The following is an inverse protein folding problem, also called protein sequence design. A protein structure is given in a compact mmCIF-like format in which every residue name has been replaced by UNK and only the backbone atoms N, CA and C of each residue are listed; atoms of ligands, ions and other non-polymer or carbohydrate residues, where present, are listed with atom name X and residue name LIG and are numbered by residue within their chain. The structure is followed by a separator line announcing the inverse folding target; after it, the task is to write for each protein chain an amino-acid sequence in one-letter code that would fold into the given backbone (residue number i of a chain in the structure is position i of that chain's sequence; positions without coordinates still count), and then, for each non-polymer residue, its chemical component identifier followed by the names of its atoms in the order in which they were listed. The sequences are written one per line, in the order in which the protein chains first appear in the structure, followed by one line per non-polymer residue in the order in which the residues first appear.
data_IF_784801423964
#
_entry.id   IF_784801423964
#
_cell.length_a   1.000
_cell.length_b   1.000
_cell.length_c   1.000
_cell.angle_alpha   90.00
_cell.angle_beta   90.00
_cell.angle_gamma   90.00
#
_symmetry.space_group_name_H-M   'P 1'
#
loop_
_entity.id
_entity.type
_entity.pdbx_description
1 polymer ?
#
# COMPACT_ATOMS: atom_id res chain seq x y z
N UNK A 1 -23.92 7.12 11.16
CA UNK A 1 -23.87 6.49 9.88
C UNK A 1 -22.29 5.41 9.86
N UNK A 2 -21.36 5.61 10.18
CA UNK A 2 -20.43 4.82 9.18
C UNK A 2 -20.48 3.13 10.10
N UNK A 3 -21.38 3.50 11.16
CA UNK A 3 -21.87 1.87 12.37
C UNK A 3 -22.24 0.89 11.67
N UNK A 4 -23.36 1.23 10.10
CA UNK A 4 -23.94 0.66 9.52
C UNK A 4 -23.40 0.14 8.14
N UNK A 5 -21.71 -0.06 7.79
CA UNK A 5 -21.03 -0.34 6.97
C UNK A 5 -20.84 -1.92 7.64
N UNK A 6 -21.39 -1.85 8.57
CA UNK A 6 -20.49 -3.00 9.18
C UNK A 6 -21.34 -4.07 10.17
N UNK A 7 -22.37 -3.60 10.32
CA UNK A 7 -23.05 -4.53 11.44
C UNK A 7 -23.52 -5.69 10.63
N UNK A 8 -23.30 -6.83 10.59
CA UNK A 8 -24.40 -7.94 10.32
C UNK A 8 -26.18 -7.47 10.48
N UNK A 9 -25.91 -7.05 11.75
CA UNK A 9 -27.77 -6.89 12.76
C UNK A 9 -28.71 -5.77 11.86
N UNK A 10 -27.93 -5.14 10.62
CA UNK A 10 -28.41 -3.69 10.31
C UNK A 10 -28.02 -3.57 8.73
N UNK A 11 -28.95 -4.87 7.88
CA UNK A 11 -29.21 -4.91 6.58
C UNK A 11 -29.99 -3.72 5.97
N UNK A 12 -29.33 -2.88 5.12
CA UNK A 12 -29.95 -1.99 4.61
C UNK A 12 -29.67 -1.44 3.22
N UNK A 13 -30.94 -1.32 2.04
CA UNK A 13 -31.10 -1.41 0.78
C UNK A 13 -30.59 0.19 0.35
N UNK A 14 -31.52 1.03 0.77
CA UNK A 14 -31.08 2.48 0.32
C UNK A 14 -30.82 3.65 1.25
N UNK A 15 -29.91 4.31 1.45
CA UNK A 15 -29.90 5.89 2.53
C UNK A 15 -30.24 6.70 1.69
N UNK A 16 -30.56 7.81 2.26
CA UNK A 16 -31.27 9.36 2.05
C UNK A 16 -30.58 10.30 3.36
N UNK A 17 -29.58 11.09 3.38
CA UNK A 17 -29.09 12.16 3.93
C UNK A 17 -29.76 13.57 3.50
N UNK A 18 -30.05 13.67 5.01
CA UNK A 18 -31.17 15.13 4.87
C UNK A 18 -31.96 15.19 3.87
N UNK A 19 -33.14 14.14 4.01
CA UNK A 19 -34.26 14.00 3.35
C UNK A 19 -35.04 15.11 3.12
N UNK A 20 -35.33 15.39 2.19
CA UNK A 20 -36.34 16.79 1.96
C UNK A 20 -38.17 15.99 2.66
N UNK A 21 -38.41 16.35 4.03
CA UNK A 21 -39.37 15.91 4.68
C UNK A 21 -40.15 17.34 5.15
N UNK A 22 -41.42 17.25 5.79
CA UNK A 22 -42.46 17.75 5.61
C UNK A 22 -41.52 18.80 6.73
N UNK A 23 -41.02 18.03 7.77
CA UNK A 23 -40.98 19.54 9.07
C UNK A 23 -39.64 19.37 9.39
N UNK A 24 -38.23 19.25 7.82
CA UNK A 24 -37.20 19.29 8.31
C UNK A 24 -36.50 18.62 9.56
N UNK A 25 -36.73 17.59 9.99
CA UNK A 25 -36.52 16.77 11.30
C UNK A 25 -35.61 15.58 11.22
N UNK A 26 -35.97 15.13 10.07
CA UNK A 26 -35.21 13.82 9.56
C UNK A 26 -33.67 14.59 9.27
N UNK A 27 -32.61 13.82 9.37
CA UNK A 27 -30.82 14.20 9.42
C UNK A 27 -31.12 12.85 8.23
N UNK A 28 -31.28 11.45 8.90
CA UNK A 28 -30.79 10.86 8.03
C UNK A 28 -32.31 9.53 8.06
N UNK A 29 -32.71 9.07 6.25
CA UNK A 29 -33.55 8.13 6.35
C UNK A 29 -33.09 6.91 5.60
N UNK A 30 -33.34 5.16 6.62
CA UNK A 30 -32.65 4.04 5.77
C UNK A 30 -34.13 3.77 5.10
N UNK A 31 -33.78 2.91 4.23
CA UNK A 31 -34.57 1.79 3.86
C UNK A 31 -34.17 0.23 3.95
N UNK A 32 -34.39 -0.11 4.89
CA UNK A 32 -33.92 -1.55 5.15
C UNK A 32 -34.43 -2.66 4.26
N UNK A 33 -33.44 -3.84 3.99
CA UNK A 33 -33.47 -4.62 3.06
C UNK A 33 -35.25 -5.81 3.19
N UNK A 34 -35.67 -5.37 4.56
CA UNK A 34 -36.97 -6.48 4.82
C UNK A 34 -38.35 -4.82 3.86
N UNK A 35 -37.51 -3.75 3.36
CA UNK A 35 -38.72 -3.07 2.81
C UNK A 35 -39.23 -2.01 4.08
N UNK A 36 -38.68 -1.87 5.21
CA UNK A 36 -39.23 -1.16 6.51
C UNK A 36 -38.02 0.41 6.46
N UNK A 37 -39.20 1.42 6.62
CA UNK A 37 -38.35 2.44 7.08
C UNK A 37 -37.82 3.16 8.03
N UNK A 38 -36.33 3.29 8.40
CA UNK A 38 -36.01 4.00 9.59
C UNK A 38 -35.58 4.82 9.30
N UNK A 39 -36.02 6.36 10.45
CA UNK A 39 -35.81 7.55 10.15
C UNK A 39 -34.79 7.89 11.96
N UNK A 40 -33.52 9.07 11.57
CA UNK A 40 -32.84 8.66 12.37
C UNK A 40 -33.11 10.82 12.56
N UNK A 41 -32.67 10.74 13.72
CA UNK A 41 -32.65 12.25 14.37
C UNK A 41 -30.96 12.67 14.82
N UNK A 42 -30.03 13.04 14.71
CA UNK A 42 -28.83 13.43 15.50
C UNK A 42 -28.96 14.75 16.56
N UNK A 43 -28.81 14.87 17.81
CA UNK A 43 -28.90 16.30 18.48
C UNK A 43 -27.72 16.51 19.05
N UNK A 44 -26.83 17.24 19.26
CA UNK A 44 -25.24 17.42 20.15
C UNK A 44 -25.85 18.86 21.15
N UNK A 45 -25.28 18.42 21.86
CA UNK A 45 -25.06 19.71 23.11
C UNK A 45 -24.25 19.85 24.04
N UNK A 46 -23.12 20.96 24.30
CA UNK A 46 -22.63 21.22 25.12
C UNK A 46 -22.95 21.08 26.63
N UNK A 47 -24.40 21.67 26.90
CA UNK A 47 -25.27 21.64 27.80
C UNK A 47 -25.87 20.17 28.58
N UNK A 48 -26.24 19.83 29.29
CA UNK A 48 -26.76 18.98 29.99
C UNK A 48 -28.40 18.64 29.47
N UNK A 49 -28.55 17.46 28.29
CA UNK A 49 -29.28 16.99 27.75
C UNK A 49 -30.61 16.22 28.81
N UNK A 50 -31.93 17.27 28.88
CA UNK A 50 -32.70 16.80 29.99
C UNK A 50 -33.55 15.84 29.56
N UNK A 51 -34.73 14.98 30.36
CA UNK A 51 -35.55 14.39 29.98
C UNK A 51 -36.55 14.90 28.91
N UNK A 52 -36.54 16.28 29.56
CA UNK A 52 -37.77 17.19 28.62
C UNK A 52 -37.04 17.48 26.91
N UNK A 53 -35.87 17.98 27.14
CA UNK A 53 -35.74 18.03 25.56
C UNK A 53 -35.67 16.59 25.00
N UNK A 54 -35.14 15.74 25.04
CA UNK A 54 -35.25 14.26 25.25
C UNK A 54 -36.76 13.84 24.59
N UNK A 55 -37.57 14.13 25.42
CA UNK A 55 -39.01 13.71 25.14
C UNK A 55 -39.79 14.61 23.89
N UNK A 56 -39.09 15.95 24.33
CA UNK A 56 -39.74 17.04 23.13
C UNK A 56 -39.53 16.61 21.24
N UNK A 57 -38.14 16.27 21.43
CA UNK A 57 -37.25 16.27 19.95
C UNK A 57 -37.85 14.37 19.21
N UNK A 58 -38.21 13.76 20.28
CA UNK A 58 -38.57 12.64 20.18
C UNK A 58 -40.34 12.70 19.32
N UNK A 59 -40.81 13.65 20.12
CA UNK A 59 -42.04 14.04 19.15
C UNK A 59 -42.51 14.28 18.21
N UNK A 60 -41.08 15.31 18.49
CA UNK A 60 -41.06 15.80 16.79
C UNK A 60 -40.75 15.22 15.33
N UNK A 61 -39.51 14.25 15.62
CA UNK A 61 -39.21 13.36 14.80
C UNK A 61 -40.48 12.13 14.31
N UNK A 62 -41.29 12.02 15.42
CA UNK A 62 -42.69 10.88 14.95
C UNK A 62 -43.60 11.87 14.10
N UNK A 63 -43.47 13.36 14.55
CA UNK A 63 -43.93 14.77 13.66
C UNK A 63 -44.22 14.16 12.45
N UNK A 64 -42.56 13.92 11.92
CA UNK A 64 -42.10 14.36 10.69
C UNK A 64 -42.59 13.70 9.36
N UNK A 65 -43.59 12.50 9.83
CA UNK A 65 -43.58 11.77 8.43
C UNK A 65 -43.60 10.40 9.09
N UNK A 66 -44.23 9.84 8.47
CA UNK A 66 -44.42 8.02 8.66
C UNK A 66 -43.44 7.13 8.41
N UNK A 67 -42.80 6.60 9.80
CA UNK A 67 -41.88 5.66 9.57
C UNK A 67 -42.11 4.54 10.53
N UNK A 68 -41.71 3.19 9.96
CA UNK A 68 -41.48 1.93 10.95
C UNK A 68 -40.46 2.12 12.44
N UNK A 69 -39.67 2.32 12.18
CA UNK A 69 -38.68 2.86 12.91
C UNK A 69 -38.19 4.02 13.50
N UNK A 70 -38.06 4.93 14.31
CA UNK A 70 -37.67 6.10 14.80
C UNK A 70 -36.59 5.96 16.00
N UNK A 71 -35.34 6.85 15.71
CA UNK A 71 -34.09 6.74 16.65
C UNK A 71 -34.12 8.35 16.25
N UNK A 72 -33.40 8.45 17.69
CA UNK A 72 -32.71 9.88 18.40
C UNK A 72 -31.62 9.34 18.83
N UNK A 73 -30.67 10.02 17.93
CA UNK A 73 -28.98 9.76 17.92
C UNK A 73 -28.82 11.20 19.16
N UNK A 74 -28.07 11.38 20.37
CA UNK A 74 -27.62 12.29 21.48
C UNK A 74 -26.33 12.28 21.25
N UNK A 75 -25.49 13.49 21.20
CA UNK A 75 -24.09 13.86 21.45
C UNK A 75 -23.77 14.85 22.61
N UNK A 76 -23.32 14.27 24.17
CA UNK A 76 -23.18 15.25 24.98
C UNK A 76 -23.56 14.88 26.04
N UNK A 77 -23.43 15.76 27.32
CA UNK A 77 -23.93 15.38 28.95
C UNK A 77 -25.57 14.91 28.74
N UNK A 78 -25.50 13.73 29.19
CA UNK A 78 -27.18 13.99 29.43
C UNK A 78 -27.54 13.31 30.61
N UNK A 79 -29.05 13.92 31.61
CA UNK A 79 -29.42 13.41 32.44
C UNK A 79 -29.74 12.30 32.64
N UNK A 80 -29.23 11.24 33.89
CA UNK A 80 -29.63 9.75 33.86
C UNK A 80 -31.03 9.35 33.66
N UNK A 81 -31.93 10.43 33.69
CA UNK A 81 -32.98 9.99 33.55
C UNK A 81 -33.75 9.82 32.00
N UNK A 82 -32.57 10.72 31.78
CA UNK A 82 -32.71 10.34 29.78
C UNK A 82 -32.68 8.40 29.18
N UNK A 83 -31.49 8.29 30.15
CA UNK A 83 -31.39 6.75 29.70
C UNK A 83 -31.98 5.20 30.43
N UNK A 84 -32.72 5.94 31.95
CA UNK A 84 -33.84 4.98 32.54
C UNK A 84 -34.70 5.13 31.92
N UNK A 85 -35.50 5.79 30.97
CA UNK A 85 -37.26 6.16 30.39
C UNK A 85 -36.50 5.75 28.85
N UNK A 86 -35.62 5.48 28.45
CA UNK A 86 -35.56 4.89 26.97
C UNK A 86 -36.34 3.69 26.65
N UNK A 87 -37.28 3.32 25.56
CA UNK A 87 -37.52 4.02 24.82
C UNK A 87 -38.53 5.18 25.11
N UNK A 88 -38.67 6.12 23.95
CA UNK A 88 -39.73 7.08 24.62
C UNK A 88 -40.52 7.33 23.44
N UNK A 89 -41.75 6.42 23.93
CA UNK A 89 -43.01 6.66 23.25
C UNK A 89 -42.46 5.70 21.70
N UNK A 90 -42.09 4.88 21.40
CA UNK A 90 -41.70 4.07 20.27
C UNK A 90 -40.39 4.70 19.68
N UNK A 91 -40.03 5.86 19.85
CA UNK A 91 -38.49 6.16 19.57
C UNK A 91 -37.48 5.43 20.47
N UNK A 92 -36.37 5.33 19.47
CA UNK A 92 -35.38 4.42 20.07
C UNK A 92 -33.92 5.66 20.34
N UNK A 93 -33.63 5.58 21.90
CA UNK A 93 -32.80 6.72 21.91
C UNK A 93 -31.16 5.61 22.67
N UNK A 94 -30.40 5.11 21.48
CA UNK A 94 -29.04 4.46 22.26
C UNK A 94 -28.62 5.49 23.09
N UNK A 95 -26.84 4.77 23.54
CA UNK A 95 -26.74 5.53 24.61
C UNK A 95 -26.17 6.41 23.43
N UNK A 96 -25.72 7.85 24.46
CA UNK A 96 -25.24 8.89 23.67
C UNK A 96 -23.66 8.96 23.59
N UNK A 97 -23.13 9.59 22.49
CA UNK A 97 -22.06 9.70 22.19
C UNK A 97 -21.36 10.42 22.91
N UNK A 98 -20.10 10.74 22.99
CA UNK A 98 -19.56 12.24 23.59
C UNK A 98 -19.39 12.85 22.79
N UNK A 99 -18.72 14.33 23.01
CA UNK A 99 -18.65 15.24 22.13
C UNK A 99 -17.09 15.68 21.97
N UNK A 100 -16.53 14.59 22.81
CA UNK A 100 -15.20 14.42 21.89
C UNK A 100 -15.01 14.43 20.67
N UNK A 101 -14.42 15.33 20.29
CA UNK A 101 -14.41 15.17 18.32
C UNK A 101 -13.31 14.24 18.41
N UNK A 102 -12.18 14.13 19.08
CA UNK A 102 -11.38 13.45 18.86
C UNK A 102 -11.61 11.26 19.31
N UNK A 103 -12.21 11.68 20.48
CA UNK A 103 -12.99 10.40 20.43
C UNK A 103 -13.54 9.88 19.21
N UNK A 104 -14.46 10.98 18.60
CA UNK A 104 -15.35 10.54 17.69
C UNK A 104 -14.69 10.46 16.31
N UNK A 105 -12.83 11.27 16.09
CA UNK A 105 -12.60 10.69 14.71
C UNK A 105 -11.65 9.02 15.20
N UNK A 106 -11.46 8.80 16.28
CA UNK A 106 -10.67 7.40 16.76
C UNK A 106 -11.80 7.29 16.22
N UNK A 107 -12.95 6.78 16.59
CA UNK A 107 -13.76 6.05 16.51
C UNK A 107 -14.23 5.66 14.99
N UNK A 108 -14.30 6.89 14.40
CA UNK A 108 -14.34 7.08 12.89
C UNK A 108 -13.33 6.29 11.86
N UNK A 109 -12.19 6.49 12.35
CA UNK A 109 -10.96 5.90 11.75
C UNK A 109 -10.99 4.17 12.05
N UNK A 110 -11.22 3.81 12.44
CA UNK A 110 -11.63 2.43 13.57
C UNK A 110 -12.42 1.73 12.83
N UNK A 111 -13.95 2.31 12.26
CA UNK A 111 -14.48 1.83 11.31
C UNK A 111 -14.76 1.77 9.93
N UNK A 112 -13.85 3.20 9.30
CA UNK A 112 -13.29 3.24 7.89
C UNK A 112 -12.31 1.95 7.84
N UNK A 113 -11.30 1.78 9.20
CA UNK A 113 -9.79 0.46 8.78
C UNK A 113 -10.99 -1.21 8.96
N UNK A 114 -12.01 -0.89 9.04
CA UNK A 114 -12.57 -2.04 9.00
C UNK A 114 -13.62 -2.45 7.61
N UNK A 115 -13.76 -1.05 7.19
CA UNK A 115 -14.45 -0.91 6.18
C UNK A 115 -13.73 -1.49 4.96
N UNK A 116 -12.25 -1.23 4.83
CA UNK A 116 -11.01 -1.10 4.15
C UNK A 116 -10.71 -2.37 4.33
N UNK A 117 -10.70 -3.16 5.18
CA UNK A 117 -10.23 -4.32 5.41
C UNK A 117 -11.00 -5.44 4.92
N UNK A 118 -12.56 -5.18 5.21
CA UNK A 118 -13.37 -5.87 4.29
C UNK A 118 -13.81 -6.44 2.62
N UNK A 119 -13.02 -4.70 2.24
CA UNK A 119 -13.16 -4.52 0.83
C UNK A 119 -11.56 -4.89 0.32
N UNK A 120 -10.81 -6.17 1.41
CA UNK A 120 -9.59 -6.15 0.82
C UNK A 120 -8.32 -5.17 0.99
N UNK A 121 -8.69 -3.98 1.39
CA UNK A 121 -8.02 -2.98 1.52
C UNK A 121 -7.34 -2.65 3.03
N UNK A 122 -5.55 -2.97 3.25
CA UNK A 122 -4.90 -3.02 4.37
C UNK A 122 -5.04 -1.66 5.31
N UNK A 123 -5.30 -1.47 6.39
CA UNK A 123 -5.30 -0.47 7.09
C UNK A 123 -3.93 0.50 7.29
N UNK A 124 -4.33 2.05 6.57
CA UNK A 124 -3.46 3.23 6.54
C UNK A 124 -2.26 4.05 7.25
N UNK A 125 -1.62 4.80 7.64
CA UNK A 125 -1.09 5.37 8.55
C UNK A 125 -1.93 6.33 9.65
N UNK A 126 -1.51 6.67 10.28
CA UNK A 126 -2.77 7.00 11.54
C UNK A 126 -3.22 8.53 10.85
N UNK A 127 -1.93 9.41 10.43
CA UNK A 127 -2.53 10.95 9.85
C UNK A 127 -3.16 10.78 8.03
N UNK A 128 -3.42 9.51 7.63
CA UNK A 128 -3.73 9.77 6.56
C UNK A 128 -5.64 8.77 6.94
N UNK A 129 -5.52 8.07 8.15
CA UNK A 129 -6.60 8.00 8.39
C UNK A 129 -7.00 8.72 9.11
N UNK A 130 -7.16 9.72 9.76
CA UNK A 130 -7.70 11.34 10.37
C UNK A 130 -8.00 11.56 9.13
N UNK A 131 -7.27 12.25 7.90
CA UNK A 131 -7.23 13.02 6.78
C UNK A 131 -8.49 12.35 6.07
N UNK A 132 -8.98 10.88 5.74
CA UNK A 132 -9.91 10.47 5.33
C UNK A 132 -11.05 10.43 5.82
N UNK A 133 -11.46 10.33 7.17
CA UNK A 133 -12.34 10.94 7.73
C UNK A 133 -13.15 11.80 7.90
N UNK A 134 -12.17 13.09 7.72
CA UNK A 134 -12.48 14.78 7.41
C UNK A 134 -12.71 14.74 6.14
N UNK A 135 -12.18 13.91 5.31
CA UNK A 135 -12.90 14.46 3.15
C UNK A 135 -14.12 13.49 3.43
N UNK A 136 -14.39 12.14 3.77
CA UNK A 136 -15.85 11.41 4.06
C UNK A 136 -16.80 12.11 4.67
N UNK A 137 -16.50 12.82 6.29
CA UNK A 137 -17.24 13.64 6.79
C UNK A 137 -17.73 14.84 5.94
N UNK A 138 -17.19 15.68 5.39
CA UNK A 138 -17.06 16.64 4.24
C UNK A 138 -18.34 16.52 3.17
N UNK A 139 -17.45 15.46 2.49
CA UNK A 139 -18.04 14.94 1.10
C UNK A 139 -19.24 14.22 1.14
N UNK A 140 -20.22 13.88 2.54
CA UNK A 140 -21.50 13.65 3.23
C UNK A 140 -21.92 14.49 3.42
N UNK A 141 -21.26 15.78 3.73
CA UNK A 141 -21.82 17.49 4.19
C UNK A 141 -22.13 18.15 3.24
N UNK A 142 -21.44 18.21 1.56
CA UNK A 142 -21.76 18.65 0.44
C UNK A 142 -22.91 17.99 -0.30
N UNK A 143 -23.55 18.73 -0.85
CA UNK A 143 -24.73 18.83 -1.60
C UNK A 143 -24.93 17.37 -3.01
N UNK A 144 -24.10 16.91 -3.10
CA UNK A 144 -23.54 15.85 -3.88
C UNK A 144 -24.44 14.51 -3.46
N UNK A 145 -25.21 14.62 -2.41
CA UNK A 145 -26.09 13.74 -1.55
C UNK A 145 -26.64 13.95 -1.01
N UNK A 146 -26.75 15.03 -0.73
CA UNK A 146 -28.05 15.18 0.11
C UNK A 146 -29.48 15.63 -0.44
N UNK A 147 -30.81 15.44 0.07
CA UNK A 147 -31.64 15.01 -0.58
C UNK A 147 -31.91 13.50 -1.83
N UNK A 148 -30.76 13.00 -1.98
CA UNK A 148 -30.68 11.96 -2.91
C UNK A 148 -30.65 10.66 -2.09
N UNK A 149 -31.29 9.57 -2.50
CA UNK A 149 -31.44 8.36 -2.20
C UNK A 149 -30.26 7.77 -2.89
N UNK A 150 -29.59 6.64 -2.26
CA UNK A 150 -28.96 6.33 -2.60
C UNK A 150 -29.00 4.77 -2.09
N UNK A 151 -28.91 3.94 -3.08
CA UNK A 151 -28.75 2.52 -3.09
C UNK A 151 -27.18 2.38 -2.19
N UNK A 152 -27.62 1.21 -1.56
CA UNK A 152 -26.04 0.57 -0.83
C UNK A 152 -25.19 0.63 -1.96
N UNK A 153 -25.24 -0.07 -3.09
CA UNK A 153 -24.08 0.02 -3.92
C UNK A 153 -23.62 1.13 -4.61
N UNK A 154 -24.21 2.25 -4.59
CA UNK A 154 -24.08 3.28 -4.82
C UNK A 154 -22.86 4.54 -4.04
N UNK A 155 -23.30 4.32 -2.47
CA UNK A 155 -23.15 4.52 -1.54
C UNK A 155 -21.30 4.09 -1.34
N UNK A 156 -21.47 2.67 -1.47
CA UNK A 156 -20.19 2.37 -1.71
C UNK A 156 -18.99 2.71 -2.47
N UNK A 157 -19.55 2.68 -3.69
CA UNK A 157 -19.27 3.31 -4.57
C UNK A 157 -18.34 5.05 -4.70
N UNK A 158 -19.21 5.56 -4.34
CA UNK A 158 -19.03 7.11 -3.35
C UNK A 158 -17.85 6.82 -2.46
N UNK A 159 -17.90 6.19 -1.70
CA UNK A 159 -17.15 6.14 -0.52
C UNK A 159 -15.76 5.76 -0.98
N UNK A 160 -15.72 4.76 -1.85
CA UNK A 160 -14.60 4.22 -2.56
C UNK A 160 -13.78 5.29 -3.43
N UNK A 161 -14.58 5.98 -4.29
CA UNK A 161 -14.07 6.80 -4.74
C UNK A 161 -13.79 8.01 -4.22
N UNK A 162 -14.56 8.57 -3.24
CA UNK A 162 -13.75 9.62 -2.32
C UNK A 162 -12.05 9.18 -1.94
N UNK A 163 -12.15 7.99 -1.48
CA UNK A 163 -10.98 7.29 -0.95
C UNK A 163 -9.73 7.43 -1.36
N UNK A 164 -10.84 6.91 -3.17
CA UNK A 164 -8.74 6.19 -3.52
C UNK A 164 -8.43 7.79 -4.61
N UNK A 165 -9.56 8.77 -4.70
CA UNK A 165 -9.65 10.25 -5.20
C UNK A 165 -8.46 11.14 -4.28
N UNK A 166 -8.88 10.84 -3.12
CA UNK A 166 -8.01 11.58 -1.76
C UNK A 166 -6.61 11.23 -1.82
N UNK A 167 -6.08 9.54 -1.86
CA UNK A 167 -5.41 8.85 -1.64
C UNK A 167 -4.65 8.42 -2.96
N UNK A 168 -5.10 9.11 -4.16
CA UNK A 168 -4.35 7.96 -5.41
C UNK A 168 -2.83 7.66 -5.00
N UNK A 169 -1.59 8.20 -4.28
CA UNK A 169 -0.79 8.09 -3.83
C UNK A 169 -0.34 6.91 -2.98
N UNK A 170 -1.87 6.99 -2.06
CA UNK A 170 -1.51 5.60 -0.97
C UNK A 170 -1.98 4.46 -2.03
N UNK A 171 -2.69 4.34 -2.97
CA UNK A 171 -2.80 2.87 -4.38
C UNK A 171 -1.63 3.49 -5.07
N UNK A 172 -0.79 4.36 -5.62
CA UNK A 172 0.58 4.12 -6.36
C UNK A 172 1.65 3.78 -5.60
N UNK A 173 1.60 4.44 -4.33
CA UNK A 173 2.65 3.51 -3.34
C UNK A 173 2.54 2.51 -2.69
N UNK A 174 1.47 1.84 -3.00
CA UNK A 174 1.13 0.56 -2.87
C UNK A 174 1.37 -0.37 -4.56
N UNK A 175 1.39 0.52 -5.33
CA UNK A 175 1.71 0.26 -6.84
C UNK A 175 3.21 -0.22 -6.79
N UNK A 176 4.25 0.94 -6.21
CA UNK A 176 5.36 0.65 -6.02
C UNK A 176 6.06 -0.54 -5.62
N UNK A 177 5.91 -2.20 -5.62
CA UNK A 177 6.43 -3.12 -5.73
C UNK A 177 6.74 -3.36 -4.21
N UNK A 178 5.91 -4.03 -3.30
CA UNK A 178 6.13 -5.04 -2.34
C UNK A 178 6.99 -6.15 -2.67
N UNK A 179 8.50 -6.03 -3.77
CA UNK A 179 9.00 -6.79 -4.27
C UNK A 179 10.25 -6.61 -3.58
N UNK A 180 10.82 -7.86 -2.97
CA UNK A 180 12.29 -7.65 -2.45
C UNK A 180 12.82 -8.90 -3.50
N UNK A 181 14.08 -8.01 -3.90
CA UNK A 181 15.27 -8.51 -4.90
C UNK A 181 16.38 -9.17 -4.15
N UNK A 182 16.66 -10.46 -4.34
CA UNK A 182 17.66 -10.94 -3.42
C UNK A 182 18.75 -11.25 -4.27
N UNK A 183 20.04 -11.28 -3.90
CA UNK A 183 21.46 -11.28 -4.48
C UNK A 183 22.08 -12.37 -3.58
N UNK A 184 22.67 -13.16 -3.42
CA UNK A 184 23.64 -13.50 -2.58
C UNK A 184 25.00 -13.99 -2.73
N UNK A 185 25.49 -13.91 -4.42
CA UNK A 185 26.53 -14.61 -4.71
C UNK A 185 26.83 -13.39 -6.07
N UNK A 186 28.20 -13.61 -6.68
CA UNK A 186 28.04 -12.97 -8.45
C UNK A 186 29.40 -14.18 -8.53
N UNK A 187 29.65 -13.93 -10.36
CA UNK A 187 30.57 -14.98 -10.68
C UNK A 187 31.00 -13.72 -11.77
N UNK A 188 32.85 -13.77 -11.65
CA UNK A 188 33.91 -13.41 -12.30
C UNK A 188 33.83 -13.48 -13.73
N UNK A 189 33.84 -13.04 -14.57
CA UNK A 189 33.88 -13.67 -16.39
C UNK A 189 35.27 -12.71 -16.66
N UNK A 190 35.34 -13.33 -17.78
CA UNK A 190 36.68 -12.66 -18.99
C UNK A 190 35.37 -11.93 -19.79
N UNK A 191 35.99 -10.66 -20.05
CA UNK A 191 35.20 -9.86 -21.32
C UNK A 191 35.34 -10.70 -22.60
N UNK A 192 34.87 -10.60 -23.37
CA UNK A 192 34.56 -11.23 -24.55
C UNK A 192 35.64 -10.65 -25.69
N UNK A 193 36.20 -9.02 -25.69
CA UNK A 193 36.85 -8.31 -25.85
C UNK A 193 38.03 -8.77 -25.00
N UNK A 194 38.94 -9.12 -25.59
CA UNK A 194 40.46 -9.09 -24.83
C UNK A 194 41.23 -7.76 -24.81
N UNK A 195 40.63 -6.93 -25.10
CA UNK A 195 41.79 -5.74 -25.45
C UNK A 195 40.46 -4.87 -23.83
N UNK A 196 39.51 -5.58 -23.48
CA UNK A 196 38.83 -4.86 -22.43
C UNK A 196 39.56 -5.88 -20.82
N UNK A 197 39.82 -5.20 -20.10
CA UNK A 197 40.33 -5.90 -19.15
C UNK A 197 39.00 -5.79 -17.49
N UNK A 198 38.04 -5.13 -17.61
CA UNK A 198 37.29 -5.36 -16.89
C UNK A 198 36.48 -6.43 -16.52
N UNK A 199 36.56 -6.95 -14.99
CA UNK A 199 35.64 -8.33 -15.46
C UNK A 199 34.35 -7.53 -15.78
N UNK A 200 33.49 -8.87 -16.69
CA UNK A 200 31.80 -8.90 -16.93
C UNK A 200 31.59 -9.99 -15.45
N UNK A 201 29.98 -9.56 -15.20
CA UNK A 201 29.46 -10.27 -13.71
C UNK A 201 28.16 -10.56 -14.29
N UNK A 202 28.51 -12.10 -13.68
CA UNK A 202 27.11 -12.77 -13.54
C UNK A 202 26.45 -12.51 -12.19
N UNK A 203 25.33 -11.90 -12.10
CA UNK A 203 24.26 -12.00 -11.20
C UNK A 203 22.76 -13.02 -10.95
N UNK A 204 22.71 -14.07 -9.93
CA UNK A 204 21.93 -14.71 -9.99
C UNK A 204 20.65 -13.63 -9.25
N UNK A 205 19.55 -13.15 -9.64
CA UNK A 205 18.70 -12.22 -8.98
C UNK A 205 17.63 -12.65 -9.19
N UNK A 206 17.04 -13.05 -7.73
CA UNK A 206 15.45 -13.90 -8.00
C UNK A 206 14.73 -12.47 -7.51
N UNK A 207 13.70 -11.93 -7.94
CA UNK A 207 12.47 -10.98 -7.54
C UNK A 207 11.29 -11.36 -7.03
N UNK A 208 11.02 -11.37 -5.51
CA UNK A 208 9.73 -11.68 -5.39
C UNK A 208 8.63 -10.68 -4.86
N UNK A 209 7.46 -10.68 -5.49
CA UNK A 209 6.76 -9.95 -5.35
C UNK A 209 5.46 -10.93 -4.79
N UNK A 210 5.68 -10.00 -3.46
CA UNK A 210 4.87 -10.57 -2.28
C UNK A 210 3.86 -8.99 -1.98
N UNK A 211 3.14 -8.62 -3.23
CA UNK A 211 2.12 -7.83 -3.61
C UNK A 211 1.17 -8.19 -4.22
N UNK A 212 -0.04 -7.69 -4.22
CA UNK A 212 -1.38 -8.02 -4.74
C UNK A 212 -1.27 -8.12 -6.52
N UNK A 213 -0.60 -7.05 -6.62
CA UNK A 213 -0.72 -6.61 -8.57
C UNK A 213 0.61 -6.68 -8.91
N UNK A 214 0.96 -6.93 -10.70
CA UNK A 214 1.73 -7.19 -11.29
C UNK A 214 2.90 -6.19 -11.54
N UNK A 215 3.85 -6.39 -11.05
CA UNK A 215 5.02 -5.64 -11.52
C UNK A 215 6.25 -5.93 -12.45
N UNK A 216 6.31 -4.50 -12.97
CA UNK A 216 7.23 -4.73 -14.07
C UNK A 216 8.81 -4.49 -13.88
N UNK A 217 9.85 -5.23 -14.18
CA UNK A 217 11.17 -4.45 -14.22
C UNK A 217 11.67 -4.26 -14.87
N UNK A 218 12.03 -2.47 -15.20
CA UNK A 218 12.26 -2.34 -16.22
C UNK A 218 13.89 -2.32 -16.56
N UNK A 219 14.95 -1.88 -15.66
CA UNK A 219 16.08 -2.06 -15.66
C UNK A 219 17.44 -2.17 -14.26
N UNK A 220 18.15 -2.80 -14.39
CA UNK A 220 19.20 -3.09 -13.14
C UNK A 220 20.26 -1.72 -13.78
N UNK A 221 21.15 -1.60 -12.71
CA UNK A 221 22.31 -0.58 -12.59
C UNK A 221 22.84 -1.79 -11.69
N UNK A 222 24.44 -1.69 -12.14
CA UNK A 222 25.53 -2.25 -10.50
C UNK A 222 26.53 -1.41 -10.85
N UNK A 223 26.40 -0.76 -9.82
CA UNK A 223 27.84 0.52 -9.10
C UNK A 223 28.85 -0.63 -8.55
N UNK A 224 30.55 -0.14 -8.90
CA UNK A 224 31.43 -0.78 -8.29
C UNK A 224 31.88 0.46 -8.19
N UNK A 225 33.01 0.59 -6.62
CA UNK A 225 33.64 1.25 -6.37
C UNK A 225 34.65 0.79 -5.34
N UNK A 226 36.08 1.61 -5.72
CA UNK A 226 37.27 1.53 -4.64
C UNK A 226 37.79 2.89 -4.37
N UNK A 227 38.28 3.20 -3.14
CA UNK A 227 38.93 4.55 -2.85
C UNK A 227 39.48 5.48 -4.05
N UNK A 228 39.60 4.43 -4.90
CA UNK A 228 40.66 5.09 -6.53
C UNK A 228 39.14 5.03 -7.88
N UNK A 229 38.24 4.14 -7.92
CA UNK A 229 37.88 3.63 -8.81
C UNK A 229 36.28 3.25 -8.68
N UNK A 230 35.62 4.21 -9.47
CA UNK A 230 33.83 4.20 -9.58
C UNK A 230 34.07 3.44 -10.99
N UNK A 231 33.36 2.31 -11.45
CA UNK A 231 32.92 1.49 -12.73
C UNK A 231 31.17 1.48 -12.49
N UNK A 232 30.35 2.15 -13.86
CA UNK A 232 29.05 1.15 -13.59
C UNK A 232 29.11 0.17 -14.56
N UNK A 233 27.98 -0.92 -14.37
CA UNK A 233 27.37 -2.28 -15.02
C UNK A 233 26.05 -2.02 -15.60
N UNK A 234 25.80 -2.34 -16.62
CA UNK A 234 24.32 -2.69 -17.27
C UNK A 234 24.57 -3.69 -17.11
N UNK A 235 22.73 -4.61 -17.43
CA UNK A 235 22.82 -5.60 -17.74
C UNK A 235 22.37 -5.58 -19.02
N UNK A 236 23.08 -6.88 -19.88
CA UNK A 236 23.25 -7.24 -21.19
C UNK A 236 22.62 -8.08 -22.18
N UNK A 237 22.72 -9.46 -21.11
CA UNK A 237 21.80 -10.54 -21.50
C UNK A 237 21.50 -11.50 -20.54
N UNK A 238 20.53 -12.06 -20.50
CA UNK A 238 19.44 -13.73 -19.28
C UNK A 238 20.28 -14.40 -19.51
N UNK A 239 21.20 -15.15 -18.82
CA UNK A 239 22.03 -16.35 -19.30
C UNK A 239 21.09 -17.58 -18.77
N UNK A 240 21.63 -18.20 -19.25
CA UNK A 240 20.36 -19.67 -19.10
C UNK A 240 21.57 -20.77 -18.14
N UNK A 241 20.89 -21.05 -16.90
CA UNK A 241 21.65 -21.89 -16.22
C UNK A 241 21.74 -23.53 -15.97
N UNK A 242 22.05 -24.13 -17.47
CA UNK A 242 21.93 -25.34 -17.71
C UNK A 242 23.91 -25.89 -17.96
N UNK A 243 24.31 -25.26 -17.85
CA UNK A 243 26.24 -25.34 -18.45
C UNK A 243 27.00 -24.18 -17.03
N UNK A 244 27.72 -25.08 -16.97
CA UNK A 244 29.33 -24.61 -15.87
C UNK A 244 30.27 -23.48 -17.02
N UNK A 245 30.21 -23.87 -18.56
CA UNK A 245 30.69 -23.14 -19.73
C UNK A 245 30.14 -22.14 -20.07
N UNK A 246 30.29 -20.69 -19.74
CA UNK A 246 30.24 -19.45 -20.10
C UNK A 246 30.07 -19.28 -21.73
N UNK A 247 31.01 -19.99 -22.21
CA UNK A 247 30.59 -19.53 -23.83
C UNK A 247 29.65 -20.51 -24.41
N UNK A 248 28.82 -21.79 -23.94
CA UNK A 248 27.58 -22.01 -23.88
C UNK A 248 26.40 -21.18 -23.40
N UNK A 249 26.27 -20.68 -22.22
CA UNK A 249 25.26 -19.91 -20.93
C UNK A 249 25.09 -18.84 -22.68
N UNK A 250 26.34 -18.19 -23.19
CA UNK A 250 26.12 -17.02 -23.74
C UNK A 250 25.79 -17.61 -25.20
N UNK A 251 25.89 -18.53 -25.58
CA UNK A 251 25.25 -19.11 -27.54
C UNK A 251 23.70 -19.18 -26.87
N UNK A 252 23.16 -19.48 -26.09
CA UNK A 252 22.02 -19.80 -25.43
C UNK A 252 20.95 -18.37 -25.02
N UNK A 253 22.10 -17.14 -24.38
CA UNK A 253 21.48 -16.09 -24.03
C UNK A 253 20.99 -15.47 -24.90
N UNK A 254 19.86 -14.62 -24.11
CA UNK A 254 18.91 -13.89 -24.55
C UNK A 254 18.79 -12.52 -24.27
N UNK A 255 18.48 -11.44 -25.02
CA UNK A 255 18.92 -9.71 -24.79
C UNK A 255 18.11 -9.82 -23.58
N UNK A 256 18.81 -8.73 -22.89
CA UNK A 256 17.96 -8.41 -21.60
C UNK A 256 17.16 -7.54 -21.89
N UNK A 257 15.96 -7.47 -21.48
CA UNK A 257 14.43 -6.26 -21.64
C UNK A 257 13.23 -6.25 -20.35
N UNK A 258 12.67 -5.60 -20.57
CA UNK A 258 11.61 -5.75 -19.33
C UNK A 258 10.70 -6.80 -19.03
N UNK A 259 10.89 -6.72 -17.85
CA UNK A 259 9.76 -8.20 -17.55
C UNK A 259 9.15 -7.89 -16.49
N UNK A 260 7.79 -8.84 -16.12
CA UNK A 260 6.65 -8.68 -15.53
C UNK A 260 7.26 -9.77 -14.58
N UNK A 261 6.57 -9.39 -13.19
CA UNK A 261 6.49 -10.24 -11.73
C UNK A 261 5.12 -10.42 -11.48
N UNK A 262 4.59 -11.59 -11.33
CA UNK A 262 2.78 -11.51 -11.27
C UNK A 262 2.78 -11.51 -9.80
N UNK A 263 1.97 -11.29 -8.93
CA UNK A 263 1.34 -11.17 -7.42
C UNK A 263 1.59 -13.07 -7.17
N UNK A 264 2.09 -12.66 -5.62
CA UNK A 264 2.70 -13.66 -4.85
C UNK A 264 3.48 -14.65 -5.42
N UNK A 265 4.42 -14.62 -6.30
CA UNK A 265 5.45 -15.18 -7.33
C UNK A 265 7.06 -14.96 -7.22
N UNK A 266 7.81 -15.42 -7.77
CA UNK A 266 8.95 -15.42 -7.93
C UNK A 266 9.43 -15.22 -9.09
N UNK A 267 10.02 -14.36 -9.67
CA UNK A 267 11.19 -14.79 -11.02
C UNK A 267 12.56 -14.63 -10.82
N UNK A 268 13.24 -15.72 -11.53
CA UNK A 268 14.52 -16.38 -11.26
C UNK A 268 15.16 -15.14 -12.51
N UNK A 269 16.40 -14.78 -12.87
CA UNK A 269 17.14 -14.39 -13.72
C UNK A 269 18.53 -14.10 -13.37
N UNK A 270 18.92 -14.75 -14.44
CA UNK A 270 21.06 -14.83 -14.30
C UNK A 270 21.30 -14.21 -14.94
N UNK A 271 21.92 -12.57 -14.90
CA UNK A 271 22.14 -11.79 -15.41
C UNK A 271 23.08 -11.30 -15.57
N UNK A 272 24.19 -11.57 -16.94
CA UNK A 272 25.40 -10.99 -17.27
C UNK A 272 25.69 -9.39 -17.54
N UNK A 273 26.15 -8.64 -16.87
CA UNK A 273 26.37 -7.34 -16.54
C UNK A 273 27.78 -7.04 -17.12
N UNK A 274 27.80 -6.13 -18.01
CA UNK A 274 28.70 -5.72 -19.08
C UNK A 274 29.18 -4.01 -18.53
N UNK A 275 30.41 -3.44 -18.66
CA UNK A 275 30.60 -2.10 -18.08
C UNK A 275 30.05 -1.33 -18.85
N UNK A 276 29.52 0.07 -18.63
CA UNK A 276 29.56 1.03 -19.28
C UNK A 276 30.57 1.89 -19.59
N UNK A 277 30.76 1.68 -21.23
CA UNK A 277 31.61 2.64 -21.56
C UNK A 277 31.15 4.04 -22.66
N UNK A 278 31.01 4.60 -21.04
CA UNK A 278 30.64 6.29 -21.31
C UNK A 278 31.71 7.37 -20.41
N UNK A 279 32.00 8.47 -21.32
CA UNK A 279 33.11 9.60 -20.86
C UNK A 279 32.36 9.52 -18.87
N UNK A 280 33.58 9.43 -17.97
CA UNK A 280 33.62 9.28 -16.57
C UNK A 280 33.40 8.16 -15.95
N UNK A 281 33.64 7.25 -16.93
CA UNK A 281 33.43 6.05 -16.32
C UNK A 281 34.15 5.25 -16.59
N UNK A 282 35.54 4.09 -15.17
CA UNK A 282 36.25 3.10 -15.75
C UNK A 282 36.12 2.02 -16.21
N UNK A 283 36.72 1.52 -17.29
CA UNK A 283 36.74 0.03 -18.00
C UNK A 283 37.71 -0.68 -17.56
N UNK A 284 38.95 -0.25 -17.14
CA UNK A 284 39.74 -0.52 -17.30
C UNK A 284 39.91 -2.26 -15.87
N UNK A 285 40.81 -3.29 -16.18
CA UNK A 285 40.73 -4.01 -14.98
C UNK A 285 41.05 -3.55 -13.56
N UNK A 286 40.61 -4.57 -12.58
CA UNK A 286 40.19 -3.77 -11.35
C UNK A 286 41.44 -4.40 -10.50
N UNK A 287 42.31 -3.60 -9.92
CA UNK A 287 43.23 -3.79 -9.05
C UNK A 287 42.98 -4.38 -8.03
N UNK A 288 44.14 -5.05 -7.51
CA UNK A 288 43.84 -5.80 -5.97
C UNK A 288 43.50 -4.94 -5.05
N UNK A 289 42.40 -5.61 -4.34
CA UNK A 289 41.55 -4.52 -3.06
C UNK A 289 40.47 -5.23 -2.92
N UNK A 290 39.77 -3.60 -1.81
CA UNK A 290 38.58 -4.20 -1.51
C UNK A 290 37.73 -3.50 -2.71
N UNK A 291 36.20 -4.05 -2.99
CA UNK A 291 35.69 -3.16 -3.87
C UNK A 291 33.68 -3.44 -3.69
N UNK A 292 33.20 -2.14 -3.54
CA UNK A 292 31.97 -2.36 -3.10
C UNK A 292 31.33 -2.32 -4.49
N UNK A 293 30.08 -3.27 -3.87
CA UNK A 293 29.01 -3.51 -4.97
C UNK A 293 27.62 -2.81 -4.27
N UNK A 294 26.81 -1.95 -5.34
CA UNK A 294 25.79 -1.65 -5.11
C UNK A 294 24.53 -2.22 -6.29
N UNK A 295 24.24 -2.42 -5.89
CA UNK A 295 23.02 -2.55 -7.13
C UNK A 295 21.51 -1.84 -7.13
N UNK A 296 21.19 -1.42 -7.88
CA UNK A 296 20.16 -0.60 -7.73
C UNK A 296 18.44 -1.34 -8.81
N UNK A 297 17.71 -1.38 -8.91
CA UNK A 297 16.56 -1.58 -9.49
C UNK A 297 15.39 -0.96 -9.99
N UNK A 298 15.21 -1.00 -10.82
CA UNK A 298 14.07 0.39 -11.43
C UNK A 298 12.92 -0.14 -11.73
N UNK A 299 11.42 0.09 -11.74
CA UNK A 299 10.51 -0.80 -11.39
C UNK A 299 9.93 0.34 -12.31
N UNK A 300 8.77 0.03 -12.90
CA UNK A 300 7.61 0.39 -13.57
C UNK A 300 6.53 1.12 -12.57
N UNK A 301 6.33 2.87 -12.96
CA UNK A 301 5.59 3.82 -11.94
C UNK A 301 6.41 3.63 -11.05
N UNK A 302 7.62 3.62 -10.36
CA UNK A 302 8.35 3.91 -9.77
C UNK A 302 9.11 5.24 -10.33
N UNK A 303 9.41 6.29 -9.06
CA UNK A 303 9.92 7.56 -9.94
C UNK A 303 11.40 7.39 -9.95
N UNK A 304 11.92 6.93 -9.08
CA UNK A 304 13.31 6.80 -8.64
C UNK A 304 13.72 5.13 -8.30
N UNK A 305 15.44 4.77 -8.93
CA UNK A 305 15.48 3.87 -8.85
C UNK A 305 15.46 3.17 -7.01
N UNK A 306 15.48 1.61 -6.55
CA UNK A 306 15.85 1.40 -5.63
C UNK A 306 17.01 0.92 -5.56
N UNK A 307 17.90 0.82 -4.48
CA UNK A 307 19.18 0.19 -3.98
C UNK A 307 18.33 -1.18 -3.06
N UNK A 308 19.07 -2.35 -4.22
CA UNK A 308 18.71 -3.87 -3.52
C UNK A 308 19.76 -4.02 -2.09
N UNK A 309 21.01 -4.01 -2.59
CA UNK A 309 21.62 -4.79 -1.36
C UNK A 309 23.45 -4.09 -1.66
N UNK A 310 23.98 -3.70 -0.81
CA UNK A 310 25.12 -3.47 -0.72
C UNK A 310 25.99 -4.96 -0.42
N UNK A 311 27.70 -4.69 -0.85
CA UNK A 311 27.85 -5.92 -0.77
C UNK A 311 29.60 -5.49 -1.08
N UNK A 312 30.76 -6.18 -0.54
CA UNK A 312 31.77 -6.11 -0.19
C UNK A 312 32.97 -7.10 -0.78
N UNK A 313 33.82 -7.16 -2.30
CA UNK A 313 34.52 -8.25 -2.25
C UNK A 313 35.87 -7.57 -2.33
N UNK A 314 36.66 -8.62 -1.77
CA UNK A 314 38.38 -8.43 -2.08
C UNK A 314 38.59 -8.86 -3.69
N UNK A 315 39.65 -8.16 -4.11
CA UNK A 315 40.01 -9.13 -5.50
C UNK A 315 41.62 -9.70 -5.18
N UNK A 316 42.21 -10.06 -5.43
CA UNK A 316 43.28 -10.87 -5.28
C UNK A 316 43.70 -11.63 -7.02
N UNK A 317 45.02 -12.07 -6.68
CA UNK A 317 45.88 -12.63 -8.03
C UNK A 317 44.82 -14.38 -8.34
N UNK A 318 43.83 -14.74 -7.41
CA UNK A 318 42.75 -15.66 -7.62
C UNK A 318 41.67 -15.72 -8.43
N UNK A 319 41.23 -13.97 -8.36
CA UNK A 319 39.67 -13.34 -8.94
C UNK A 319 40.82 -13.20 -10.14
N UNK A 320 41.66 -12.72 -10.48
CA UNK A 320 42.05 -12.25 -11.97
C UNK A 320 42.48 -13.11 -12.55
N UNK A 321 42.93 -14.54 -12.40
CA UNK A 321 43.57 -15.86 -12.67
C UNK A 321 42.05 -16.12 -13.67
N UNK A 322 40.76 -15.47 -13.59
CA UNK A 322 39.63 -15.38 -14.71
C UNK A 322 40.37 -14.74 -16.19
N UNK A 323 40.38 -14.07 -16.13
CA UNK A 323 40.79 -12.91 -17.09
C UNK A 323 41.99 -13.50 -17.76
N UNK A 324 41.09 -13.70 -19.11
CA UNK A 324 41.75 -14.01 -20.76
C UNK A 324 41.24 -16.03 -20.92
N UNK A 325 40.64 -16.47 -19.78
CA UNK A 325 39.90 -17.61 -19.55
C UNK A 325 38.48 -18.34 -20.15
N UNK A 326 38.30 -19.05 -20.17
CA UNK A 326 36.55 -19.76 -20.23
C UNK A 326 36.26 -19.82 -18.95
N UNK A 327 37.18 -19.75 -17.71
CA UNK A 327 36.48 -20.11 -16.39
C UNK A 327 35.58 -18.95 -15.81
N UNK A 328 35.08 -19.05 -14.70
CA UNK A 328 34.07 -18.30 -13.93
C UNK A 328 34.73 -18.39 -12.68
N UNK A 329 34.74 -17.32 -11.78
CA UNK A 329 35.06 -17.07 -10.05
C UNK A 329 33.60 -17.15 -9.70
N UNK A 330 33.02 -18.27 -8.72
CA UNK A 330 32.10 -17.90 -7.79
C UNK A 330 32.64 -17.14 -6.53
N UNK A 331 31.94 -16.16 -6.41
CA UNK A 331 31.85 -15.15 -5.00
C UNK A 331 30.84 -14.90 -3.99
N UNK A 332 30.59 -15.50 -2.85
CA UNK A 332 29.48 -15.15 -1.94
C UNK A 332 29.45 -14.00 -1.58
N UNK A 333 28.67 -13.37 -1.61
CA UNK A 333 28.40 -11.63 -1.26
C UNK A 333 27.97 -11.90 0.61
N UNK A 334 27.37 -13.05 1.01
CA UNK A 334 27.15 -13.65 2.29
C UNK A 334 27.26 -14.71 2.73
N UNK A 335 28.52 -14.62 3.24
CA UNK A 335 28.99 -15.76 4.03
C UNK A 335 28.99 -15.71 5.58
N UNK A 336 28.44 -16.74 6.24
CA UNK A 336 28.01 -16.89 7.57
C UNK A 336 29.66 -16.81 7.99
N UNK A 337 30.85 -17.79 7.36
CA UNK A 337 32.29 -17.63 7.85
C UNK A 337 32.65 -16.10 8.28
N UNK A 338 32.14 -15.47 6.98
CA UNK A 338 32.83 -13.79 7.37
C UNK A 338 32.06 -12.99 8.47
N UNK A 339 30.82 -13.37 8.73
CA UNK A 339 30.05 -13.52 10.05
C UNK A 339 30.85 -13.51 11.52
N UNK A 340 31.44 -14.80 11.37
CA UNK A 340 31.89 -16.06 12.10
C UNK A 340 33.34 -15.50 12.73
N UNK A 341 34.00 -14.48 11.59
CA UNK A 341 35.36 -14.65 11.78
C UNK A 341 35.53 -12.93 12.15
N UNK A 342 34.31 -12.23 12.21
CA UNK A 342 34.10 -10.96 12.69
C UNK A 342 33.58 -10.80 14.24
N UNK A 343 33.27 -12.17 14.78
CA UNK A 343 33.27 -11.83 16.11
C UNK A 343 33.34 -12.85 17.07
#
# INVERSE_FOLDING_TARGET
MLDTLHSANFNWAAVTIEPDSANDKVDIAWELSDGKLRVQQVKSSQNQITLADATSWCAELKASGPADNYQLILAGPIAASVIKNSPFDGVEVPVPFSLDTLALTDQAITKVDRYLMAKGIVPLSLPIRESLVYIISARLLEGAVQGKRLSREEFDGWMLYWITSAYPEAIQNRLSANCSSLWSSIELVSPVELSKRAFEIIAPITIVNGGLMTTVVEWFLLRISSDSLEMRYRPSVVLIDDSTDIKIRRSKARPFGEFAVSPQTAVYNSLLFVPIDKSGYNISEWPHGDYHLQMYVKYFGVDAPQSIKEATVNISANECAVLGTTNTMHISLSNLESYLDNF
#
